data_IF_919879557043
#
_entry.id   IF_919879557043
#
_cell.length_a   1.000
_cell.length_b   1.000
_cell.length_c   1.000
_cell.angle_alpha   90.00
_cell.angle_beta   90.00
_cell.angle_gamma   90.00
#
_symmetry.space_group_name_H-M   'P 1'
#
loop_
_entity.id
_entity.type
_entity.pdbx_description
1 polymer ?
#
# COMPACT_ATOMS: atom_id res chain seq x y z
N UNK A 1 20.39 -13.95 28.92
CA UNK A 1 19.09 -13.65 29.39
C UNK A 1 18.85 -12.72 28.28
N UNK A 2 18.34 -12.72 27.66
CA UNK A 2 16.99 -11.98 26.31
C UNK A 2 16.72 -12.85 25.02
N UNK A 3 15.32 -13.41 25.92
CA UNK A 3 14.36 -14.03 25.28
C UNK A 3 14.42 -13.08 23.87
N UNK A 4 14.46 -13.73 22.61
CA UNK A 4 13.94 -12.60 21.67
C UNK A 4 12.68 -13.65 21.26
N UNK A 5 11.61 -12.63 22.08
CA UNK A 5 10.42 -12.64 21.70
C UNK A 5 9.96 -12.72 20.19
N UNK A 6 9.11 -14.21 20.14
CA UNK A 6 8.56 -14.38 18.87
C UNK A 6 7.01 -13.41 18.77
N UNK A 7 6.83 -12.84 18.11
CA UNK A 7 6.17 -12.28 17.02
C UNK A 7 5.68 -12.82 15.72
N UNK A 8 6.41 -13.77 15.13
CA UNK A 8 6.15 -14.40 14.21
C UNK A 8 4.56 -15.71 14.82
N UNK A 9 3.86 -15.07 14.41
CA UNK A 9 2.29 -15.79 14.59
C UNK A 9 1.06 -15.11 15.03
N UNK A 10 0.75 -13.98 15.02
CA UNK A 10 -0.64 -13.18 14.93
C UNK A 10 -1.54 -12.60 13.89
N UNK A 11 -1.23 -13.28 12.84
CA UNK A 11 -1.71 -12.91 11.83
C UNK A 11 -2.48 -14.07 10.99
N UNK A 12 -2.84 -14.64 11.49
CA UNK A 12 -3.55 -16.08 11.69
C UNK A 12 -4.30 -16.44 12.94
N UNK A 13 -5.59 -15.72 12.80
CA UNK A 13 -6.47 -17.06 12.72
C UNK A 13 -8.40 -16.80 12.47
N UNK A 14 -8.48 -15.36 12.81
CA UNK A 14 -9.42 -14.76 12.71
C UNK A 14 -10.00 -14.04 11.14
N UNK A 15 -9.08 -13.24 10.04
CA UNK A 15 -9.61 -12.27 9.60
C UNK A 15 -9.16 -12.97 8.44
N UNK A 16 -8.57 -13.73 8.41
CA UNK A 16 -8.22 -14.38 6.69
C UNK A 16 -9.00 -16.08 6.65
N UNK A 17 -9.34 -16.43 7.68
CA UNK A 17 -10.58 -17.75 8.14
C UNK A 17 -11.80 -18.58 7.50
N UNK A 18 -12.09 -16.47 6.93
CA UNK A 18 -13.16 -16.54 5.85
C UNK A 18 -12.84 -15.54 4.50
N UNK A 19 -13.66 -16.29 3.90
CA UNK A 19 -13.81 -15.02 2.52
C UNK A 19 -13.31 -13.47 2.85
N UNK A 20 -12.28 -12.71 2.50
CA UNK A 20 -12.09 -11.44 2.49
C UNK A 20 -13.24 -10.42 2.16
N UNK A 21 -13.27 -9.19 2.85
CA UNK A 21 -14.91 -8.54 2.78
C UNK A 21 -14.86 -7.66 1.57
N UNK A 22 -13.44 -7.73 0.92
CA UNK A 22 -13.27 -7.17 -0.33
C UNK A 22 -12.54 -8.65 -1.00
N UNK A 23 -12.90 -8.44 -2.91
CA UNK A 23 -12.26 -9.76 -3.84
C UNK A 23 -10.89 -8.94 -4.13
N UNK A 24 -10.52 -9.27 -3.54
CA UNK A 24 -8.66 -8.74 -4.30
C UNK A 24 -8.06 -9.33 -5.92
N UNK A 25 -8.23 -8.75 -6.43
CA UNK A 25 -7.09 -9.38 -7.28
C UNK A 25 -6.00 -9.43 -7.17
N UNK A 26 -5.06 -8.53 -6.84
CA UNK A 26 -3.63 -9.03 -6.24
C UNK A 26 -3.24 -9.65 -4.96
N UNK A 27 -2.37 -10.51 -5.20
CA UNK A 27 -2.17 -11.20 -3.81
C UNK A 27 -1.75 -9.85 -2.63
N UNK A 28 -1.99 -10.50 -1.16
CA UNK A 28 -2.07 -9.66 -0.04
C UNK A 28 -0.30 -9.24 -0.41
N UNK A 29 0.80 -10.02 -0.17
CA UNK A 29 2.23 -9.66 -0.32
C UNK A 29 2.45 -8.82 -1.44
N UNK A 30 1.80 -8.73 -2.55
CA UNK A 30 2.15 -8.43 -3.67
C UNK A 30 1.89 -6.48 -2.94
N UNK A 31 0.42 -6.98 -2.48
CA UNK A 31 -0.38 -5.37 -2.20
C UNK A 31 0.41 -4.43 -1.38
N UNK A 32 1.05 -5.16 -0.09
CA UNK A 32 1.74 -4.40 0.97
C UNK A 32 3.33 -3.80 0.75
N UNK A 33 3.84 -4.56 -0.36
CA UNK A 33 5.15 -4.78 -0.85
C UNK A 33 5.59 -3.27 -1.32
N UNK A 34 6.22 -2.58 -1.04
CA UNK A 34 6.49 -1.06 -1.59
C UNK A 34 6.41 -1.33 -3.02
N UNK A 35 6.15 -0.10 -4.19
CA UNK A 35 5.68 0.43 -5.28
C UNK A 35 7.31 0.13 -6.04
N UNK A 36 7.54 -0.66 -7.18
CA UNK A 36 8.80 -0.85 -8.03
C UNK A 36 9.08 0.49 -8.81
N UNK A 37 7.91 0.38 -9.50
CA UNK A 37 8.00 1.76 -10.60
C UNK A 37 7.34 3.08 -10.52
N UNK A 38 7.73 3.24 -8.66
CA UNK A 38 7.43 4.89 -8.74
C UNK A 38 8.54 5.65 -8.85
N UNK A 39 7.80 6.97 -8.89
CA UNK A 39 9.41 7.70 -9.11
C UNK A 39 10.46 7.68 -8.31
N UNK A 40 9.92 7.65 -6.76
CA UNK A 40 10.72 7.56 -5.71
C UNK A 40 11.51 6.14 -5.45
N UNK A 41 10.75 5.14 -6.07
CA UNK A 41 11.35 3.90 -5.91
C UNK A 41 12.51 3.81 -7.00
N UNK A 42 12.30 4.21 -8.23
CA UNK A 42 12.95 4.60 -9.11
C UNK A 42 14.70 5.21 -8.95
N UNK A 43 14.64 6.15 -8.36
CA UNK A 43 15.52 7.07 -8.00
C UNK A 43 15.89 6.27 -6.54
N UNK A 44 15.44 5.44 -5.74
CA UNK A 44 16.04 4.90 -4.79
C UNK A 44 16.82 4.01 -5.17
N UNK A 45 16.66 3.33 -5.89
CA UNK A 45 17.32 2.12 -6.65
C UNK A 45 18.56 2.94 -7.41
N UNK A 46 18.19 3.87 -7.97
CA UNK A 46 19.60 4.38 -8.53
C UNK A 46 20.74 5.00 -7.58
N UNK A 47 20.11 5.32 -6.49
CA UNK A 47 20.91 6.22 -5.65
C UNK A 47 20.28 5.70 -4.23
N UNK A 48 20.94 5.15 -3.76
CA UNK A 48 20.30 4.58 -2.41
C UNK A 48 20.95 4.75 -1.24
N UNK A 49 22.26 5.26 -0.94
CA UNK A 49 22.71 6.07 -0.55
C UNK A 49 22.38 7.64 -0.02
N UNK A 50 21.64 8.42 -1.33
CA UNK A 50 21.51 9.72 -0.69
C UNK A 50 19.48 9.89 -1.12
N UNK A 51 19.10 9.28 -1.30
CA UNK A 51 17.61 9.06 -1.74
C UNK A 51 16.65 8.02 -0.57
N UNK A 52 15.35 8.72 -0.13
CA UNK A 52 14.42 8.02 0.64
C UNK A 52 13.61 6.80 -0.68
N UNK A 53 13.89 5.53 0.26
CA UNK A 53 13.13 4.48 -0.49
C UNK A 53 11.32 5.22 -0.28
N UNK A 54 10.77 4.74 -1.09
CA UNK A 54 8.80 4.73 -1.37
C UNK A 54 8.10 4.67 -0.27
N UNK A 55 7.44 5.23 -0.09
CA UNK A 55 6.48 5.51 1.38
C UNK A 55 5.84 4.05 1.07
N UNK A 56 5.41 3.49 2.67
CA UNK A 56 4.20 2.57 2.05
C UNK A 56 3.18 3.06 2.26
N UNK A 57 1.82 2.51 1.23
CA UNK A 57 1.28 2.65 0.85
C UNK A 57 0.37 2.45 2.20
N UNK A 58 -0.83 3.57 2.13
CA UNK A 58 -2.03 3.82 2.90
C UNK A 58 -3.46 3.15 2.19
N UNK A 59 -4.30 2.98 3.08
CA UNK A 59 -5.52 2.23 2.77
C UNK A 59 -6.53 2.80 1.49
N UNK A 60 -6.59 3.75 0.52
CA UNK A 60 -6.65 4.05 -0.16
C UNK A 60 -5.72 3.98 -1.50
N UNK A 61 -4.61 4.28 -1.26
CA UNK A 61 -3.66 4.11 -2.61
C UNK A 61 -3.49 2.34 -2.24
N UNK A 62 -3.18 1.32 -1.80
CA UNK A 62 -3.78 0.08 -1.40
C UNK A 62 -5.11 -0.60 -2.17
N UNK A 63 -6.05 -0.08 -2.29
CA UNK A 63 -7.50 -0.10 -2.91
C UNK A 63 -7.29 0.37 -4.27
N UNK A 64 -6.50 1.72 -4.67
CA UNK A 64 -6.63 2.09 -5.77
C UNK A 64 -5.73 0.80 -6.65
N UNK A 65 -4.58 0.69 -5.65
CA UNK A 65 -3.61 -0.13 -6.61
C UNK A 65 -4.40 -1.75 -7.17
N UNK A 66 -5.08 -2.09 -6.42
CA UNK A 66 -5.79 -3.58 -6.84
C UNK A 66 -7.13 -3.32 -7.29
N UNK A 67 -7.67 -1.75 -7.54
CA UNK A 67 -8.95 -1.74 -8.58
C UNK A 67 -8.35 -1.64 -9.73
N UNK A 68 -7.42 -0.61 -10.03
CA UNK A 68 -6.67 -0.59 -11.17
C UNK A 68 -5.95 -1.88 -11.62
N UNK A 69 -5.53 -2.75 -11.37
CA UNK A 69 -5.57 -3.95 -11.48
C UNK A 69 -6.72 -4.66 -11.90
N UNK A 70 -7.31 -4.47 -11.06
CA UNK A 70 -8.92 -5.51 -11.74
C UNK A 70 -9.35 -4.78 -13.20
N UNK A 71 -9.12 -3.39 -13.29
CA UNK A 71 -9.84 -2.86 -14.30
C UNK A 71 -8.98 -3.56 -15.53
N UNK A 72 -7.75 -3.09 -15.35
CA UNK A 72 -6.61 -3.51 -16.39
C UNK A 72 -6.85 -5.02 -16.82
N UNK A 73 -7.30 -6.06 -16.17
CA UNK A 73 -7.56 -7.45 -15.83
C UNK A 73 -8.86 -7.54 -16.99
N UNK A 74 -9.96 -6.94 -16.39
CA UNK A 74 -11.13 -6.82 -17.61
C UNK A 74 -10.91 -5.90 -18.78
N UNK A 75 -9.52 -5.46 -19.25
CA UNK A 75 -8.97 -4.91 -21.08
C UNK A 75 -10.07 -3.51 -20.54
N UNK A 76 -10.07 -2.41 -19.55
CA UNK A 76 -10.54 -1.45 -19.71
C UNK A 76 -9.39 -0.61 -20.21
N UNK A 77 -9.84 -0.12 -21.08
CA UNK A 77 -9.11 1.19 -21.59
C UNK A 77 -9.28 2.53 -21.40
N UNK A 78 -8.66 3.72 -20.23
CA UNK A 78 -9.30 4.56 -19.91
C UNK A 78 -8.33 5.53 -19.58
N UNK A 79 -8.65 6.98 -20.38
CA UNK A 79 -7.61 7.80 -19.36
C UNK A 79 -7.37 8.32 -18.10
N UNK A 80 -6.19 8.26 -17.93
CA UNK A 80 -5.96 8.13 -16.02
C UNK A 80 -6.59 9.13 -15.38
N UNK A 81 -7.09 10.67 -15.67
CA UNK A 81 -7.71 11.17 -14.92
C UNK A 81 -9.05 10.23 -14.32
N UNK A 82 -9.94 9.90 -15.53
CA UNK A 82 -11.52 9.05 -15.43
C UNK A 82 -11.06 7.70 -14.57
N UNK A 83 -10.03 7.66 -15.33
CA UNK A 83 -9.85 5.81 -14.15
C UNK A 83 -9.68 6.35 -12.57
N UNK A 84 -8.88 7.63 -12.37
CA UNK A 84 -8.63 8.03 -11.01
C UNK A 84 -10.28 8.62 -10.75
N UNK A 85 -11.26 9.50 -10.76
CA UNK A 85 -12.31 9.53 -10.66
C UNK A 85 -13.06 8.59 -10.29
N UNK A 86 -13.14 7.61 -10.97
CA UNK A 86 -13.98 6.25 -11.34
C UNK A 86 -13.24 5.58 -9.38
N UNK A 87 -12.09 5.65 -9.24
CA UNK A 87 -11.70 5.14 -8.03
C UNK A 87 -12.29 5.82 -6.85
N UNK A 88 -11.60 6.73 -6.98
CA UNK A 88 -12.22 8.09 -5.98
C UNK A 88 -13.41 7.93 -5.26
N UNK A 89 -14.69 7.66 -6.32
CA UNK A 89 -15.88 7.42 -6.40
C UNK A 89 -16.44 6.17 -5.60
N UNK A 90 -15.59 4.84 -6.30
CA UNK A 90 -15.86 3.81 -5.88
C UNK A 90 -15.29 3.21 -4.43
N UNK A 91 -14.18 4.07 -4.17
CA UNK A 91 -14.02 4.28 -2.93
C UNK A 91 -14.78 4.35 -1.58
N UNK A 92 -15.28 5.17 -1.61
CA UNK A 92 -16.34 6.31 -1.10
C UNK A 92 -17.79 5.65 -1.03
N UNK A 93 -18.16 4.85 -1.84
CA UNK A 93 -19.03 3.56 -1.80
C UNK A 93 -18.88 2.00 -1.30
N UNK A 94 -17.16 2.04 -0.77
CA UNK A 94 -17.20 0.61 0.05
C UNK A 94 -17.93 0.56 1.34
N UNK A 95 -18.23 -0.34 2.05
CA UNK A 95 -18.88 -0.39 3.13
C UNK A 95 -17.90 -0.74 4.15
N UNK A 96 -18.26 -0.49 5.42
CA UNK A 96 -17.39 -0.21 6.38
C UNK A 96 -16.27 -1.48 6.65
N UNK A 97 -16.86 -2.34 6.88
CA UNK A 97 -15.85 -3.50 6.72
C UNK A 97 -14.60 -4.01 5.74
N UNK A 98 -15.04 -3.31 4.54
CA UNK A 98 -14.13 -3.36 3.70
C UNK A 98 -12.98 -1.80 3.54
N UNK A 99 -13.33 -0.86 3.94
CA UNK A 99 -12.80 0.10 4.67
C UNK A 99 -12.06 -0.49 6.16
N UNK A 100 -12.16 -0.98 6.72
CA UNK A 100 -11.27 -1.63 8.20
C UNK A 100 -10.68 -2.89 7.19
N UNK A 101 -10.88 -3.61 6.64
CA UNK A 101 -10.16 -4.39 5.57
C UNK A 101 -8.93 -3.60 5.32
N UNK A 102 -8.83 -2.72 4.35
CA UNK A 102 -7.50 -1.87 3.87
C UNK A 102 -7.06 -1.34 4.78
N UNK A 103 -7.28 -0.64 6.01
CA UNK A 103 -6.80 -0.06 7.27
C UNK A 103 -6.18 -0.95 7.76
N UNK A 104 -6.29 -2.84 7.99
CA UNK A 104 -5.56 -3.75 8.80
C UNK A 104 -4.59 -3.55 7.20
N UNK A 105 -4.41 -4.07 6.09
CA UNK A 105 -2.98 -3.53 4.82
C UNK A 105 -2.65 -2.75 4.99
N UNK A 106 -3.19 -1.73 5.28
CA UNK A 106 -2.20 -0.38 5.17
C UNK A 106 -1.50 -0.47 6.84
N UNK A 107 -1.63 -1.31 7.90
CA UNK A 107 -1.07 -1.48 8.75
C UNK A 107 0.05 -2.69 8.63
N UNK A 108 0.17 -3.70 7.99
CA UNK A 108 1.23 -4.44 7.41
C UNK A 108 1.80 -3.82 6.56
N UNK A 109 1.66 -3.27 5.39
CA UNK A 109 2.37 -2.19 5.01
C UNK A 109 3.11 -1.32 5.17
N UNK A 110 2.83 -0.71 6.50
CA UNK A 110 3.78 0.07 7.41
C UNK A 110 4.56 -1.22 7.86
N UNK A 111 4.31 -2.52 8.60
CA UNK A 111 5.06 -3.31 9.44
C UNK A 111 6.29 -3.72 8.21
N UNK A 112 5.79 -4.25 6.76
CA UNK A 112 6.92 -4.80 5.75
C UNK A 112 7.41 -3.73 5.55
N UNK A 113 7.25 -2.20 5.58
CA UNK A 113 8.40 -1.42 4.90
C UNK A 113 9.03 -1.04 6.03
N UNK A 114 9.04 -1.21 7.49
CA UNK A 114 9.49 -1.07 8.64
C UNK A 114 10.77 -2.01 8.12
N UNK A 115 10.33 -3.65 8.24
CA UNK A 115 11.14 -4.64 8.08
C UNK A 115 11.99 -4.29 6.77
N UNK A 116 11.69 -4.38 5.87
CA UNK A 116 12.86 -3.59 5.21
C UNK A 116 13.58 -2.49 5.26
N UNK A 117 13.05 -1.12 5.72
CA UNK A 117 14.27 -0.13 5.76
C UNK A 117 13.84 0.50 7.46
N UNK A 118 14.27 -0.50 7.77
CA UNK A 118 14.84 -0.11 9.69
C UNK A 118 15.04 1.62 9.98
N UNK A 119 15.70 1.97 9.12
CA UNK A 119 16.31 3.28 9.46
C UNK A 119 15.54 4.39 9.12
N UNK A 120 14.02 3.93 8.30
CA UNK A 120 13.52 4.68 7.56
C UNK A 120 12.71 5.94 8.08
N UNK A 121 12.50 7.65 7.96
CA UNK A 121 12.19 8.37 8.60
C UNK A 121 11.43 9.35 7.64
N UNK A 122 10.03 9.09 7.97
CA UNK A 122 9.38 10.61 7.06
C UNK A 122 9.78 11.59 7.21
N UNK A 123 10.54 12.48 6.25
CA UNK A 123 10.61 14.07 6.52
C UNK A 123 10.65 14.10 5.26
N UNK A 124 9.03 15.48 5.16
CA UNK A 124 8.76 15.88 3.95
C UNK A 124 9.74 17.16 3.99
N UNK A 125 9.93 17.58 2.45
CA UNK A 125 10.70 19.05 2.17
C UNK A 125 9.80 20.05 2.16
N UNK A 126 9.76 20.71 3.42
CA UNK A 126 9.14 22.03 3.24
C UNK A 126 9.46 22.89 2.05
N UNK A 127 8.17 22.92 1.28
CA UNK A 127 8.22 23.33 0.14
C UNK A 127 8.09 25.14 0.93
N UNK A 128 9.22 26.06 0.32
CA UNK A 128 9.07 27.30 0.64
C UNK A 128 8.09 28.07 -0.37
N UNK A 129 7.36 28.13 0.14
CA UNK A 129 6.10 29.01 -0.50
C UNK A 129 6.74 30.07 -1.72
N UNK A 130 7.01 30.10 -2.41
CA UNK A 130 7.24 31.19 -3.65
C UNK A 130 6.43 32.15 -3.12
N UNK A 131 6.80 33.44 -2.71
CA UNK A 131 6.49 34.46 -2.66
C UNK A 131 6.10 34.92 -3.62
#
# INVERSE_FOLDING_TARGET
MFEKNSSKNSIDNGLFSGSPPYPLTLEVEELISPLKNSRRATKFRKHPSVSLPPRPLNKFLLFRRDFHAKMIRQGMKMPYAKVSSLISQEWNKQPANVLRFFEILENLAKDKHNEMYPDYRYSPKKISAKL
#
